data_IF_479167758274
#
_entry.id   IF_479167758274
#
_cell.length_a   1.000
_cell.length_b   1.000
_cell.length_c   1.000
_cell.angle_alpha   90.00
_cell.angle_beta   90.00
_cell.angle_gamma   90.00
#
_symmetry.space_group_name_H-M   'P 1'
#
loop_
_entity.id
_entity.type
_entity.pdbx_description
1 polymer ?
#
# COMPACT_ATOMS: atom_id res chain seq x y z
N UNK A 1 46.82 -19.78 -18.98
CA UNK A 1 45.90 -18.72 -18.50
C UNK A 1 46.64 -17.39 -18.78
N UNK A 2 46.19 -16.59 -19.67
CA UNK A 2 46.92 -15.42 -19.51
C UNK A 2 46.83 -14.70 -18.30
N UNK A 3 47.73 -14.17 -17.83
CA UNK A 3 47.62 -12.95 -16.71
C UNK A 3 46.57 -11.74 -16.50
N UNK A 4 46.58 -11.09 -17.48
CA UNK A 4 45.57 -9.99 -18.07
C UNK A 4 44.10 -10.85 -17.86
N UNK A 5 43.71 -12.36 -17.93
CA UNK A 5 41.86 -13.01 -18.26
C UNK A 5 41.91 -13.13 -16.20
N UNK A 6 43.00 -12.95 -15.78
CA UNK A 6 43.40 -13.66 -14.40
C UNK A 6 43.02 -11.89 -13.54
N UNK A 7 43.64 -10.92 -14.13
CA UNK A 7 43.16 -9.96 -13.63
C UNK A 7 41.83 -9.01 -14.00
N UNK A 8 41.04 -9.40 -15.42
CA UNK A 8 39.91 -9.31 -15.24
C UNK A 8 39.03 -9.90 -14.53
N UNK A 9 39.02 -11.25 -14.47
CA UNK A 9 38.53 -12.00 -13.33
C UNK A 9 38.36 -11.45 -11.98
N UNK A 10 39.23 -11.13 -11.67
CA UNK A 10 39.20 -10.35 -10.17
C UNK A 10 38.56 -9.11 -10.18
N UNK A 11 38.81 -8.32 -10.99
CA UNK A 11 37.96 -6.83 -11.15
C UNK A 11 36.73 -7.07 -11.01
N UNK A 12 36.35 -8.19 -11.82
CA UNK A 12 34.93 -8.29 -12.27
C UNK A 12 33.96 -9.33 -11.17
N UNK A 13 34.89 -9.71 -9.98
CA UNK A 13 34.34 -10.30 -9.10
C UNK A 13 34.09 -9.45 -8.06
N UNK A 14 35.46 -8.52 -7.50
CA UNK A 14 34.84 -7.10 -6.71
C UNK A 14 33.92 -6.78 -7.49
N UNK A 15 33.67 -5.81 -7.97
CA UNK A 15 32.57 -5.60 -9.02
C UNK A 15 30.96 -5.78 -8.71
N UNK A 16 30.78 -7.51 -8.95
CA UNK A 16 30.13 -7.97 -8.71
C UNK A 16 29.26 -8.09 -7.34
N UNK A 17 30.52 -8.32 -6.29
CA UNK A 17 30.36 -8.04 -5.22
C UNK A 17 30.07 -7.20 -4.25
N UNK A 18 30.16 -5.96 -4.72
CA UNK A 18 30.16 -4.53 -4.47
C UNK A 18 28.96 -4.32 -5.13
N UNK A 19 28.58 -4.76 -6.24
CA UNK A 19 27.38 -3.97 -6.80
C UNK A 19 26.21 -4.70 -6.00
N UNK A 20 26.63 -6.47 -5.26
CA UNK A 20 25.25 -7.13 -4.68
C UNK A 20 25.27 -6.29 -3.30
N UNK A 21 26.55 -6.45 -2.36
CA UNK A 21 26.52 -5.38 -1.02
C UNK A 21 25.68 -4.24 -1.11
N UNK A 22 26.15 -3.44 -1.94
CA UNK A 22 25.23 -2.05 -2.16
C UNK A 22 23.80 -2.10 -2.50
N UNK A 23 23.82 -2.96 -3.48
CA UNK A 23 21.98 -3.40 -3.56
C UNK A 23 21.12 -3.71 -2.94
N UNK A 24 22.35 -4.87 -2.33
CA UNK A 24 21.15 -5.50 -1.13
C UNK A 24 21.00 -4.81 0.28
N UNK A 25 22.07 -3.63 0.88
CA UNK A 25 21.96 -2.76 1.69
C UNK A 25 21.16 -1.46 0.98
N UNK A 26 21.04 -1.19 0.24
CA UNK A 26 20.19 0.24 -0.36
C UNK A 26 18.80 -0.43 -0.52
N UNK A 27 18.32 -1.65 -0.81
CA UNK A 27 16.87 -2.35 -0.74
C UNK A 27 16.80 -2.59 0.65
N UNK A 28 17.70 -3.03 1.73
CA UNK A 28 17.31 -2.89 3.12
C UNK A 28 17.02 -1.81 3.52
N UNK A 29 17.61 -0.56 3.44
CA UNK A 29 17.50 0.71 3.62
C UNK A 29 16.30 1.15 3.31
N UNK A 30 16.06 1.10 1.89
CA UNK A 30 14.62 1.53 1.34
C UNK A 30 13.81 0.72 1.51
N UNK A 31 13.09 -0.56 1.93
CA UNK A 31 12.44 -1.44 2.20
C UNK A 31 12.48 -0.82 3.23
N UNK A 32 13.13 -0.43 4.57
CA UNK A 32 13.43 0.14 5.91
C UNK A 32 11.98 1.23 6.07
N UNK A 33 12.66 2.16 4.84
CA UNK A 33 12.10 3.73 5.18
C UNK A 33 10.53 3.26 4.41
N UNK A 34 10.45 2.49 3.54
CA UNK A 34 9.15 2.13 3.11
C UNK A 34 8.82 1.13 3.60
N UNK A 35 8.67 0.51 4.93
CA UNK A 35 8.27 0.12 6.18
C UNK A 35 7.74 0.69 7.07
N UNK A 36 8.67 2.15 7.41
CA UNK A 36 8.43 3.29 8.19
C UNK A 36 7.14 4.06 7.50
N UNK A 37 7.06 4.07 6.23
CA UNK A 37 6.19 5.22 5.55
C UNK A 37 4.56 4.24 5.64
N UNK A 38 4.84 2.89 5.46
CA UNK A 38 3.75 2.04 4.95
C UNK A 38 3.32 1.47 6.53
N UNK A 39 4.33 1.64 7.68
CA UNK A 39 4.58 1.02 8.66
C UNK A 39 2.85 1.20 9.76
N UNK A 40 2.10 0.04 9.88
CA UNK A 40 1.16 -0.23 10.63
C UNK A 40 0.62 0.39 12.16
N UNK A 41 1.30 1.44 12.18
CA UNK A 41 1.40 2.00 13.73
C UNK A 41 1.14 4.10 13.71
N UNK A 42 0.69 4.30 12.97
CA UNK A 42 0.14 5.55 12.37
C UNK A 42 -1.23 5.85 13.60
N UNK A 43 -1.69 5.48 14.13
CA UNK A 43 -3.38 6.14 14.48
C UNK A 43 -3.82 7.23 13.85
N UNK A 44 -4.62 7.01 12.92
CA UNK A 44 -5.64 8.25 12.43
C UNK A 44 -5.35 9.85 11.97
N UNK A 45 -3.21 10.16 12.72
CA UNK A 45 -3.12 11.12 12.85
C UNK A 45 -2.38 11.72 11.39
N UNK A 46 -1.78 10.51 10.52
CA UNK A 46 -1.47 10.65 9.43
C UNK A 46 -2.45 11.21 8.27
N UNK A 47 -3.36 10.20 8.44
CA UNK A 47 -4.60 10.95 7.14
C UNK A 47 -5.11 12.66 7.69
N UNK A 48 -5.44 12.95 9.04
CA UNK A 48 -5.52 13.93 9.25
C UNK A 48 -4.07 15.28 8.98
N UNK A 49 -3.33 14.97 9.07
CA UNK A 49 -2.64 15.63 8.38
C UNK A 49 -2.24 15.71 6.80
N UNK A 50 -2.36 14.68 5.90
CA UNK A 50 -2.18 14.35 4.84
C UNK A 50 -3.79 15.36 4.20
N UNK A 51 -5.08 14.99 5.36
CA UNK A 51 -6.22 15.81 4.79
C UNK A 51 -5.76 17.10 4.82
N UNK A 52 -5.19 17.71 5.82
CA UNK A 52 -5.21 19.33 6.05
C UNK A 52 -4.30 20.33 4.99
N UNK A 53 -3.07 19.19 5.33
CA UNK A 53 -2.16 19.22 3.63
C UNK A 53 -2.97 19.22 2.34
N UNK A 54 -3.70 18.65 2.26
CA UNK A 54 -4.72 18.91 0.42
C UNK A 54 -5.71 20.27 0.94
N UNK A 55 -5.80 20.14 1.76
CA UNK A 55 -7.01 21.60 2.12
C UNK A 55 -6.14 22.70 1.58
N UNK A 56 -5.43 22.43 2.67
CA UNK A 56 -4.11 23.71 2.69
C UNK A 56 -3.44 24.36 1.41
N UNK A 57 -3.63 23.28 0.46
CA UNK A 57 -2.96 23.78 -0.97
C UNK A 57 -3.92 23.41 -2.34
N UNK A 58 -5.20 23.18 -1.86
CA UNK A 58 -6.28 23.64 -2.62
C UNK A 58 -6.81 25.05 -2.16
N UNK A 59 -6.67 25.57 -0.84
CA UNK A 59 -7.28 26.40 -0.49
C UNK A 59 -6.82 27.88 -0.03
N UNK A 60 -5.44 27.63 0.07
CA UNK A 60 -4.66 28.82 0.39
C UNK A 60 -4.48 28.53 1.68
N UNK A 61 -4.58 27.92 2.76
CA UNK A 61 -5.16 28.17 4.12
C UNK A 61 -3.85 29.05 4.60
N UNK A 62 -3.47 29.92 5.30
CA UNK A 62 -2.72 30.71 6.44
C UNK A 62 -1.98 29.70 7.30
N UNK A 63 -0.49 29.90 7.99
CA UNK A 63 -0.47 29.10 9.07
C UNK A 63 -1.26 29.08 10.00
N UNK A 64 -1.99 30.01 10.51
CA UNK A 64 -3.57 30.04 11.45
C UNK A 64 -4.49 29.19 11.57
N UNK A 65 -4.83 29.36 10.07
CA UNK A 65 -6.37 28.82 9.49
C UNK A 65 -5.87 26.71 9.06
N UNK A 66 -4.29 26.52 9.23
CA UNK A 66 -3.99 25.29 8.98
C UNK A 66 -4.05 24.99 10.80
N UNK A 67 -3.15 25.58 11.67
CA UNK A 67 -3.99 25.19 12.90
C UNK A 67 -5.26 24.87 13.29
N UNK A 68 -5.98 25.82 13.22
CA UNK A 68 -7.21 25.89 13.54
C UNK A 68 -7.86 24.84 13.05
N UNK A 69 -8.23 24.10 11.46
CA UNK A 69 -8.35 23.19 10.51
C UNK A 69 -8.09 21.83 11.49
N UNK A 70 -6.68 21.79 12.30
CA UNK A 70 -5.88 20.60 12.71
C UNK A 70 -6.64 20.08 13.87
N UNK A 71 -7.04 21.46 14.67
CA UNK A 71 -7.54 20.84 15.94
C UNK A 71 -9.11 20.99 16.18
N UNK A 72 -9.87 21.01 14.91
CA UNK A 72 -11.16 20.75 14.45
C UNK A 72 -11.13 19.22 13.92
N UNK A 73 -10.09 19.22 12.97
CA UNK A 73 -10.08 17.59 12.56
C UNK A 73 -10.20 16.71 14.13
N UNK A 74 -8.90 17.14 14.80
CA UNK A 74 -8.65 16.46 16.00
C UNK A 74 -9.27 15.99 17.16
N UNK A 75 -10.13 17.42 17.48
CA UNK A 75 -11.71 16.86 17.94
C UNK A 75 -12.48 16.18 17.62
N UNK A 76 -12.66 16.01 16.64
CA UNK A 76 -13.79 14.76 15.88
C UNK A 76 -13.11 13.39 15.41
N UNK A 77 -12.12 13.00 15.95
CA UNK A 77 -11.07 12.29 15.65
C UNK A 77 -11.47 11.21 16.09
N UNK A 78 -12.16 10.87 17.30
CA UNK A 78 -12.62 9.51 18.09
C UNK A 78 -14.11 9.53 17.62
N UNK A 79 -14.79 10.57 17.38
CA UNK A 79 -16.02 10.10 16.51
C UNK A 79 -16.26 9.94 14.98
N UNK A 80 -15.38 10.63 14.42
CA UNK A 80 -15.44 9.68 13.13
C UNK A 80 -14.86 8.49 13.03
N UNK A 81 -14.11 7.90 13.79
CA UNK A 81 -13.28 6.59 13.46
C UNK A 81 -14.75 5.78 14.29
N UNK A 82 -15.27 5.75 15.19
CA UNK A 82 -16.23 5.17 15.29
C UNK A 82 -17.15 4.74 14.47
N UNK A 83 -18.08 5.94 13.62
CA UNK A 83 -18.96 6.26 12.80
C UNK A 83 -18.05 5.13 11.56
N UNK A 84 -17.29 5.39 11.66
CA UNK A 84 -16.22 5.11 10.18
C UNK A 84 -16.58 3.11 10.56
N UNK A 85 -16.17 2.56 12.03
CA UNK A 85 -16.02 1.88 12.07
C UNK A 85 -17.58 1.06 12.08
N UNK A 86 -18.43 1.41 12.26
CA UNK A 86 -20.00 1.11 12.27
C UNK A 86 -20.22 1.02 10.98
N UNK A 87 -20.05 1.78 10.01
CA UNK A 87 -20.53 1.78 8.78
C UNK A 87 -19.37 0.26 7.96
N UNK A 88 -18.21 0.24 8.08
CA UNK A 88 -17.73 -0.60 7.82
C UNK A 88 -18.18 -2.43 8.76
N UNK A 89 -18.70 -1.94 9.74
CA UNK A 89 -19.02 -3.15 10.58
C UNK A 89 -20.46 -3.47 9.85
N UNK A 90 -21.38 -2.57 9.75
CA UNK A 90 -22.46 -2.89 9.00
C UNK A 90 -22.69 -3.37 7.50
N UNK A 91 -22.07 -2.70 6.94
CA UNK A 91 -21.84 -2.91 5.37
C UNK A 91 -20.77 -3.00 4.28
N UNK A 92 -19.67 -3.41 4.97
CA UNK A 92 -18.72 -3.87 5.08
C UNK A 92 -18.94 -5.14 4.07
N UNK A 93 -19.34 -6.40 4.65
CA UNK A 93 -19.72 -7.75 4.29
C UNK A 93 -20.42 -7.40 2.93
N UNK A 94 -21.46 -6.69 2.89
CA UNK A 94 -22.47 -6.57 1.52
C UNK A 94 -21.77 -6.00 0.23
N UNK A 95 -20.50 -4.86 0.70
CA UNK A 95 -19.80 -4.34 -0.57
C UNK A 95 -18.93 -5.23 -0.45
N UNK A 96 -18.53 -5.91 -0.04
CA UNK A 96 -17.45 -7.30 -0.54
C UNK A 96 -17.83 -8.21 -1.20
N UNK A 97 -19.38 -8.75 -0.90
CA UNK A 97 -20.13 -9.57 -1.30
C UNK A 97 -20.31 -9.24 -3.08
N UNK A 98 -20.95 -7.80 -2.97
CA UNK A 98 -21.19 -7.24 -4.56
C UNK A 98 -19.86 -6.77 -5.35
N UNK A 99 -19.09 -6.39 -4.51
CA UNK A 99 -17.69 -6.34 -5.55
C UNK A 99 -17.06 -7.56 -5.90
N UNK A 100 -16.93 -8.70 -5.13
CA UNK A 100 -16.41 -10.26 -5.54
C UNK A 100 -17.17 -10.60 -6.52
N UNK A 101 -18.76 -10.52 -6.78
CA UNK A 101 -19.85 -10.57 -8.07
C UNK A 101 -19.31 -9.80 -9.42
N UNK A 102 -19.56 -8.43 -9.52
CA UNK A 102 -18.99 -7.56 -10.17
C UNK A 102 -17.53 -8.23 -10.91
N UNK A 103 -16.87 -8.24 -10.16
CA UNK A 103 -15.43 -8.70 -10.47
C UNK A 103 -15.61 -9.86 -11.15
N UNK A 104 -15.94 -10.81 -10.66
CA UNK A 104 -16.43 -12.21 -11.81
C UNK A 104 -16.96 -11.95 -12.93
N UNK A 105 -17.90 -11.45 -12.68
CA UNK A 105 -19.01 -10.58 -14.33
C UNK A 105 -17.59 -10.52 -15.15
N UNK A 106 -16.69 -8.84 -14.49
CA UNK A 106 -15.98 -8.82 -15.49
C UNK A 106 -15.13 -10.01 -15.77
N UNK A 107 -14.33 -10.74 -15.09
CA UNK A 107 -13.54 -11.83 -15.55
C UNK A 107 -14.26 -12.07 -16.94
N UNK A 108 -15.68 -12.75 -16.84
CA UNK A 108 -15.91 -13.52 -18.10
C UNK A 108 -15.84 -12.95 -19.17
N UNK A 109 -15.51 -11.65 -19.66
CA UNK A 109 -15.83 -10.86 -20.92
C UNK A 109 -14.54 -10.38 -21.09
N UNK A 110 -13.70 -11.15 -20.33
CA UNK A 110 -11.79 -10.54 -20.64
C UNK A 110 -11.30 -11.59 -21.13
N UNK A 111 -9.89 -11.21 -21.63
CA UNK A 111 -9.16 -12.50 -22.58
C UNK A 111 -8.24 -13.12 -20.87
N UNK A 112 -7.82 -14.03 -21.15
CA UNK A 112 -6.88 -14.64 -20.19
C UNK A 112 -5.37 -13.48 -19.94
N UNK A 113 -5.13 -12.93 -20.82
CA UNK A 113 -3.96 -11.95 -20.96
C UNK A 113 -4.39 -10.35 -19.76
N UNK A 114 -5.94 -10.28 -20.68
CA UNK A 114 -6.74 -9.29 -19.61
C UNK A 114 -7.10 -9.33 -17.89
N UNK A 115 -7.36 -10.76 -17.97
CA UNK A 115 -7.85 -11.11 -16.44
C UNK A 115 -6.27 -11.18 -15.46
N UNK A 116 -5.15 -11.04 -15.75
CA UNK A 116 -4.14 -11.45 -15.56
C UNK A 116 -3.39 -9.84 -15.29
N UNK A 117 -3.81 -8.87 -15.84
CA UNK A 117 -3.84 -7.31 -15.87
C UNK A 117 -4.50 -6.85 -14.75
N UNK A 118 -6.20 -7.22 -15.00
CA UNK A 118 -6.66 -7.68 -14.15
C UNK A 118 -6.78 -7.70 -12.52
N UNK A 119 -6.59 -8.87 -12.28
CA UNK A 119 -5.96 -8.89 -11.10
C UNK A 119 -5.13 -8.48 -9.98
N UNK A 120 -4.13 -8.20 -10.76
CA UNK A 120 -2.73 -6.93 -10.54
C UNK A 120 -3.61 -5.93 -10.21
N UNK A 121 -4.28 -5.55 -11.04
CA UNK A 121 -5.12 -3.90 -10.56
C UNK A 121 -6.15 -3.79 -9.44
N UNK A 122 -6.75 -5.33 -9.24
CA UNK A 122 -7.58 -5.25 -8.43
C UNK A 122 -7.04 -5.53 -6.99
N UNK A 123 -5.64 -6.43 -6.92
CA UNK A 123 -4.66 -7.02 -5.63
C UNK A 123 -4.11 -5.14 -5.14
N UNK A 124 -4.04 -4.41 -5.89
CA UNK A 124 -3.04 -3.39 -5.92
C UNK A 124 -4.08 -2.02 -5.01
N UNK A 125 -5.34 -2.34 -6.22
CA UNK A 125 -6.55 -1.32 -5.24
C UNK A 125 -6.70 -2.17 -3.60
N UNK A 126 -6.88 -3.31 -3.60
CA UNK A 126 -7.07 -4.27 -2.24
C UNK A 126 -6.01 -3.33 -1.07
N UNK A 127 -4.57 -3.26 -1.44
CA UNK A 127 -3.84 -2.87 -0.78
C UNK A 127 -3.79 -1.37 -0.16
N UNK A 128 -4.65 -0.08 -1.07
CA UNK A 128 -4.95 1.00 -0.79
C UNK A 128 -5.77 1.36 0.22
N UNK A 129 -7.14 0.82 -0.25
CA UNK A 129 -7.88 0.81 0.58
C UNK A 129 -8.23 -0.36 1.50
N UNK A 130 -7.61 -0.68 2.94
CA UNK A 130 -8.34 -2.18 3.63
C UNK A 130 -9.83 -2.08 4.33
N UNK A 131 -10.59 -1.02 3.89
CA UNK A 131 -12.23 -1.39 3.82
C UNK A 131 -12.80 -2.34 3.33
N UNK A 132 -11.93 -3.11 3.06
CA UNK A 132 -12.26 -4.85 2.94
C UNK A 132 -10.94 -5.65 3.48
N UNK A 133 -10.72 -6.52 4.28
CA UNK A 133 -9.66 -7.03 4.57
C UNK A 133 -8.71 -7.93 3.46
N UNK A 134 -7.42 -8.66 3.53
CA UNK A 134 -6.74 -8.68 2.31
C UNK A 134 -7.68 -9.99 1.68
N UNK A 135 -7.40 -9.87 0.37
CA UNK A 135 -8.63 -10.68 -0.38
C UNK A 135 -8.55 -12.09 0.33
N UNK A 136 -9.53 -12.62 0.63
CA UNK A 136 -10.00 -14.26 0.92
C UNK A 136 -9.67 -14.92 -0.42
N UNK A 137 -8.85 -15.17 -0.56
CA UNK A 137 -8.18 -16.10 -1.65
C UNK A 137 -9.15 -17.37 -1.19
N UNK A 138 -9.44 -18.60 -1.75
CA UNK A 138 -10.38 -19.81 -1.22
C UNK A 138 -9.23 -20.36 -0.36
N UNK A 139 -9.94 -20.62 1.20
CA UNK A 139 -9.46 -21.83 1.95
C UNK A 139 -10.05 -22.80 1.04
N UNK A 140 -8.87 -23.24 0.95
CA UNK A 140 -9.10 -24.91 0.58
C UNK A 140 -8.69 -25.10 1.77
N UNK A 141 -9.77 -25.93 2.86
CA UNK A 141 -10.38 -27.37 3.21
C UNK A 141 -9.78 -28.37 3.19
N UNK A 142 -8.82 -28.70 3.73
CA UNK A 142 -7.91 -29.82 3.19
C UNK A 142 -8.19 -30.09 4.72
N UNK A 143 -9.02 -31.68 4.40
CA UNK A 143 -9.35 -32.53 5.49
C UNK A 143 -10.54 -32.62 5.79
N UNK A 144 -11.76 -33.13 5.40
CA UNK A 144 -12.20 -34.50 6.04
C UNK A 144 -12.53 -35.72 4.98
#
# INVERSE_FOLDING_TARGET
>A
MSPKLKVYGVVLGIFVLGAGAGGAAGYAVASKRLAEALGDDRPAQGDARRAVAAMSRELDLSREQRQKVRDIMERHRDENRVLMRDMVEKCGSDLQGLRQRVDGEIKQVLSPEQQKRFQELTDKRGKLFPLGGPGGGPRRRKGD
#
